data_IF_535974303984
#
_entry.id   IF_535974303984
#
_cell.length_a   1.000
_cell.length_b   1.000
_cell.length_c   1.000
_cell.angle_alpha   90.00
_cell.angle_beta   90.00
_cell.angle_gamma   90.00
#
_symmetry.space_group_name_H-M   'P 1'
#
loop_
_entity.id
_entity.type
_entity.pdbx_description
1 polymer ?
#
# COMPACT_ATOMS: atom_id res chain seq x y z
N UNK A 1 -6.46 11.22 -6.00
CA UNK A 1 -5.33 11.25 -4.83
C UNK A 1 -4.35 9.95 -5.18
N UNK A 2 -3.69 9.47 -6.50
CA UNK A 2 -2.83 8.65 -6.42
C UNK A 2 -1.75 8.43 -5.27
N UNK A 3 -0.87 6.96 -5.23
CA UNK A 3 -0.08 7.09 -3.90
C UNK A 3 0.68 5.58 -4.14
N UNK A 4 1.71 5.05 -3.86
CA UNK A 4 2.75 3.87 -4.09
C UNK A 4 3.46 3.64 -2.98
N UNK A 5 3.47 2.56 -3.07
CA UNK A 5 4.59 1.70 -2.11
C UNK A 5 5.76 0.99 -2.69
N UNK A 6 6.45 1.08 -1.63
CA UNK A 6 6.88 0.59 -0.43
C UNK A 6 8.47 1.15 0.13
N UNK A 7 9.27 0.81 1.25
CA UNK A 7 9.58 1.24 2.01
C UNK A 7 10.64 0.35 2.75
N UNK A 8 11.38 0.24 2.70
CA UNK A 8 12.96 0.15 3.61
C UNK A 8 13.85 0.81 3.34
N UNK A 9 13.74 2.05 2.21
CA UNK A 9 14.97 3.22 1.86
C UNK A 9 13.95 4.22 1.61
N UNK A 10 14.24 5.22 2.09
CA UNK A 10 12.99 6.41 2.04
C UNK A 10 13.49 7.28 1.31
N UNK A 11 13.88 7.07 -0.21
CA UNK A 11 15.01 8.22 -0.84
C UNK A 11 14.16 8.30 -2.25
N UNK A 12 12.95 6.86 -2.47
CA UNK A 12 12.34 6.97 -3.81
C UNK A 12 11.21 7.42 -4.29
N UNK A 13 10.30 8.04 -4.07
CA UNK A 13 9.12 8.39 -4.22
C UNK A 13 7.58 7.68 -3.94
N UNK A 14 8.25 6.74 -2.85
CA UNK A 14 7.44 5.97 -2.25
C UNK A 14 6.86 6.32 -1.16
N UNK A 15 5.44 6.23 -1.33
CA UNK A 15 4.33 6.85 -0.03
C UNK A 15 3.55 5.38 0.14
N UNK A 16 3.73 4.68 0.30
CA UNK A 16 2.89 3.31 1.21
C UNK A 16 3.85 2.35 1.71
N UNK A 17 2.78 1.56 2.73
CA UNK A 17 3.91 0.22 3.18
C UNK A 17 2.91 -0.88 3.51
N UNK A 18 2.79 -2.29 3.28
CA UNK A 18 1.81 -3.22 3.86
C UNK A 18 3.09 -3.97 4.88
N UNK A 19 2.97 -3.90 6.41
CA UNK A 19 3.61 -4.41 7.17
C UNK A 19 2.71 -5.29 7.98
N UNK A 20 3.48 -6.76 8.13
CA UNK A 20 3.05 -7.68 9.19
C UNK A 20 3.58 -7.98 10.33
N UNK A 21 2.66 -8.00 11.48
CA UNK A 21 3.27 -8.36 12.67
C UNK A 21 2.84 -9.47 13.46
N UNK A 22 3.26 -9.79 14.96
CA UNK A 22 2.76 -10.93 15.58
C UNK A 22 3.09 -10.24 17.17
N UNK A 23 2.02 -10.87 18.28
CA UNK A 23 1.80 -10.13 19.39
C UNK A 23 3.10 -9.30 20.42
N UNK A 24 4.38 -9.82 20.18
CA UNK A 24 5.94 -9.52 20.44
C UNK A 24 6.10 -7.86 19.56
N UNK A 25 5.12 -7.88 18.52
CA UNK A 25 5.41 -6.55 18.05
C UNK A 25 6.52 -6.69 16.77
N UNK A 26 6.68 -7.72 16.86
CA UNK A 26 7.73 -7.74 15.61
C UNK A 26 6.84 -8.00 14.64
N UNK A 27 8.27 -7.39 13.35
CA UNK A 27 7.71 -7.87 11.83
C UNK A 27 8.16 -9.26 11.48
N UNK A 28 7.28 -9.54 10.43
CA UNK A 28 7.06 -11.02 10.39
C UNK A 28 6.79 -11.44 9.09
N UNK A 29 6.58 -12.91 8.56
CA UNK A 29 5.98 -12.97 7.29
C UNK A 29 6.39 -14.80 7.45
N UNK A 30 4.73 -15.17 7.82
CA UNK A 30 4.39 -16.23 7.93
C UNK A 30 4.82 -16.66 9.73
N UNK A 31 5.57 -17.72 9.69
CA UNK A 31 6.60 -18.11 11.32
C UNK A 31 7.94 -17.28 11.30
N UNK A 32 8.04 -16.61 10.22
CA UNK A 32 9.24 -15.78 10.21
C UNK A 32 9.62 -14.22 10.57
N UNK A 33 10.02 -14.51 11.80
CA UNK A 33 10.26 -13.21 12.47
C UNK A 33 11.76 -12.45 12.08
N UNK A 34 11.26 -10.99 12.05
CA UNK A 34 12.89 -10.09 11.36
C UNK A 34 13.00 -9.28 12.78
N UNK A 35 12.60 -7.86 12.54
CA UNK A 35 13.18 -7.10 13.55
C UNK A 35 11.55 -6.16 14.16
N UNK A 36 11.85 -5.19 15.04
CA UNK A 36 10.75 -4.69 15.83
C UNK A 36 9.84 -3.35 15.00
N UNK A 37 8.72 -3.69 15.11
CA UNK A 37 7.99 -2.70 14.60
C UNK A 37 8.44 -1.28 14.44
N UNK A 38 9.12 -0.93 16.03
CA UNK A 38 9.62 0.50 16.19
C UNK A 38 10.92 0.97 14.82
N UNK A 39 11.72 -0.16 14.14
CA UNK A 39 12.31 0.52 13.29
C UNK A 39 11.51 1.28 12.13
N UNK A 40 10.41 0.51 11.81
CA UNK A 40 9.64 1.23 10.54
C UNK A 40 8.67 2.19 11.09
N UNK A 41 8.44 2.66 12.24
CA UNK A 41 7.87 3.95 12.95
C UNK A 41 9.13 4.71 12.99
N UNK A 42 10.25 4.60 13.33
CA UNK A 42 11.54 5.37 13.31
C UNK A 42 11.74 5.65 11.91
N UNK A 43 11.64 4.91 10.45
CA UNK A 43 11.99 5.39 9.57
C UNK A 43 10.78 6.15 8.99
N UNK A 44 9.49 5.50 9.21
CA UNK A 44 8.49 6.80 8.78
C UNK A 44 8.62 8.15 9.79
N UNK A 45 8.60 8.13 10.74
CA UNK A 45 9.06 9.56 11.20
C UNK A 45 10.37 10.27 10.64
N UNK A 46 11.14 9.86 10.25
CA UNK A 46 12.72 10.00 9.71
C UNK A 46 12.05 10.79 8.37
N UNK A 47 11.35 9.99 7.67
CA UNK A 47 11.11 10.58 6.50
C UNK A 47 10.06 11.78 6.32
N UNK A 48 9.06 11.79 7.47
CA UNK A 48 8.20 12.86 7.71
C UNK A 48 9.28 13.87 8.22
N UNK A 49 10.61 13.75 9.34
CA UNK A 49 11.27 14.54 9.58
C UNK A 49 11.98 15.55 7.84
N UNK A 50 12.10 14.69 7.47
CA UNK A 50 13.22 15.02 6.13
C UNK A 50 12.29 15.90 4.94
N UNK A 51 10.97 15.34 4.85
CA UNK A 51 10.01 15.90 3.57
C UNK A 51 8.84 16.62 4.73
N UNK A 52 8.31 17.64 2.98
CA UNK A 52 6.97 18.66 3.98
C UNK A 52 5.99 18.26 3.22
N UNK A 53 5.66 17.97 1.90
CA UNK A 53 4.24 17.70 1.41
C UNK A 53 3.46 16.02 1.16
N UNK A 54 4.48 15.41 1.20
CA UNK A 54 4.48 13.76 1.04
C UNK A 54 3.42 13.26 2.42
N UNK A 55 2.51 12.14 1.70
CA UNK A 55 1.57 11.37 2.61
C UNK A 55 1.63 10.50 2.73
N UNK A 56 1.34 9.70 3.27
CA UNK A 56 1.83 7.95 3.98
C UNK A 56 0.89 7.20 3.83
N UNK A 57 0.36 6.24 2.93
CA UNK A 57 -0.45 4.63 2.98
C UNK A 57 0.27 3.94 4.41
N UNK A 58 -0.13 3.99 5.81
CA UNK A 58 0.83 2.70 6.91
C UNK A 58 -0.11 2.04 6.98
N UNK A 59 -0.40 0.75 6.07
CA UNK A 59 -0.79 -0.53 6.17
C UNK A 59 0.26 -0.81 7.78
N UNK A 60 -0.53 -1.76 8.39
CA UNK A 60 -0.23 -2.95 9.27
C UNK A 60 -0.84 -3.61 9.60
N UNK A 61 -0.76 -5.36 9.43
CA UNK A 61 -1.80 -5.67 10.17
C UNK A 61 -0.78 -7.16 10.38
N UNK A 62 -1.89 -7.91 11.98
CA UNK A 62 -1.01 -9.20 12.39
C UNK A 62 -1.42 -10.32 10.98
N UNK A 63 -0.39 -10.87 11.30
CA UNK A 63 0.25 -12.17 10.62
C UNK A 63 -0.89 -13.16 10.67
N UNK A 64 -1.25 -13.83 9.66
CA UNK A 64 -2.21 -15.19 9.50
C UNK A 64 -1.26 -16.10 10.30
N UNK A 65 -1.79 -16.37 11.46
CA UNK A 65 -1.61 -17.69 12.68
C UNK A 65 -1.51 -17.35 13.62
N UNK A 66 -1.02 -15.78 14.14
CA UNK A 66 -0.70 -14.84 15.49
C UNK A 66 -1.54 -14.06 15.78
N UNK A 67 -1.47 -13.53 17.13
CA UNK A 67 -2.21 -12.96 18.03
C UNK A 67 -2.25 -11.74 17.61
N UNK A 68 -2.74 -10.88 17.31
CA UNK A 68 -2.64 -9.10 18.21
C UNK A 68 -1.83 -8.30 19.47
N UNK A 69 -1.13 -8.10 18.79
CA UNK A 69 -0.09 -6.85 20.12
C UNK A 69 -1.14 -6.51 20.68
N UNK A 70 -0.54 -6.65 22.55
CA UNK A 70 -1.59 -5.85 23.21
C UNK A 70 -1.45 -4.56 23.30
N UNK A 71 -2.93 -3.82 23.15
CA UNK A 71 -2.74 -2.44 23.21
C UNK A 71 -2.33 -1.44 22.04
N UNK A 72 -1.75 -2.45 20.56
CA UNK A 72 -1.23 -2.16 19.50
C UNK A 72 -2.11 -0.86 19.12
N UNK A 73 -3.09 -0.58 18.78
CA UNK A 73 -3.90 0.28 18.44
C UNK A 73 -3.39 1.73 19.58
N UNK A 74 -3.25 2.03 20.37
CA UNK A 74 -2.76 2.75 21.10
C UNK A 74 -1.64 3.05 20.78
N UNK A 75 -0.59 2.14 20.79
CA UNK A 75 1.09 2.25 20.34
C UNK A 75 1.01 3.21 19.11
N UNK A 76 0.24 2.70 18.13
CA UNK A 76 0.73 3.16 16.41
C UNK A 76 -0.32 4.95 17.06
N UNK A 77 -1.20 5.58 17.77
CA UNK A 77 -1.45 6.59 17.98
C UNK A 77 -0.72 7.48 18.37
N UNK A 78 -0.03 6.91 19.55
CA UNK A 78 0.74 7.59 20.89
C UNK A 78 2.21 7.82 19.78
N UNK A 79 2.68 6.80 18.39
CA UNK A 79 3.95 6.86 17.69
C UNK A 79 3.70 7.99 16.64
N UNK A 80 2.74 8.44 16.36
CA UNK A 80 2.40 8.96 14.90
C UNK A 80 1.64 10.25 15.17
N UNK A 81 0.76 10.40 16.50
CA UNK A 81 0.07 11.40 16.90
C UNK A 81 -0.30 12.74 15.79
N UNK A 82 0.42 13.84 15.28
CA UNK A 82 0.28 14.80 15.06
C UNK A 82 0.12 14.84 13.28
N UNK A 83 0.95 13.63 13.16
CA UNK A 83 0.94 13.43 12.11
C UNK A 83 0.06 12.46 11.48
N UNK A 84 -1.08 12.02 12.07
CA UNK A 84 -2.67 10.91 11.65
C UNK A 84 -3.06 11.80 10.86
N UNK A 85 -3.57 11.53 9.56
CA UNK A 85 -4.75 11.85 8.94
C UNK A 85 -6.09 10.76 9.26
N UNK A 86 -6.73 11.11 10.78
CA UNK A 86 -7.99 10.42 10.88
C UNK A 86 -8.84 9.97 9.73
N UNK A 87 -9.34 8.76 10.38
CA UNK A 87 -10.61 8.18 9.47
C UNK A 87 -11.75 8.97 9.01
N UNK A 88 -11.83 9.99 8.04
CA UNK A 88 -12.68 10.44 7.64
C UNK A 88 -13.30 10.26 6.26
N UNK A 89 -14.27 10.00 5.96
CA UNK A 89 -14.86 10.20 4.47
C UNK A 89 -14.74 11.08 3.24
N UNK A 90 -14.03 12.35 4.28
CA UNK A 90 -14.27 13.22 3.07
C UNK A 90 -12.64 13.86 2.80
N UNK A 91 -12.16 12.78 3.07
CA UNK A 91 -10.90 12.65 3.22
C UNK A 91 -10.39 12.55 1.37
N UNK A 92 -11.35 11.92 0.76
CA UNK A 92 -11.28 11.54 -0.90
C UNK A 92 -12.17 12.74 -1.49
N UNK A 93 -12.77 13.72 -0.98
CA UNK A 93 -12.95 15.06 -1.78
C UNK A 93 -11.69 15.80 -1.47
N UNK A 94 -10.83 16.07 -0.55
CA UNK A 94 -9.85 17.02 -0.35
C UNK A 94 -8.56 16.63 -1.03
N UNK A 95 -8.21 18.10 -1.59
CA UNK A 95 -6.90 18.24 -2.22
C UNK A 95 -5.76 17.67 -1.03
N UNK A 96 -4.32 18.03 -1.42
CA UNK A 96 -3.34 17.31 -0.78
C UNK A 96 -2.91 18.68 0.33
N UNK A 97 -3.15 19.52 -0.31
CA UNK A 97 -3.53 21.04 0.45
C UNK A 97 -3.89 21.25 2.06
N UNK A 98 -5.27 20.36 1.76
CA UNK A 98 -6.35 20.04 2.43
C UNK A 98 -5.96 19.11 3.31
N UNK A 99 -5.33 17.93 3.27
CA UNK A 99 -4.76 17.00 4.50
C UNK A 99 -3.56 17.11 5.30
N UNK A 100 -2.84 18.35 4.26
CA UNK A 100 -1.55 18.61 5.46
C UNK A 100 -1.89 19.34 6.25
N UNK A 101 -1.83 19.65 7.35
CA UNK A 101 -0.12 19.36 7.71
C UNK A 101 -0.26 17.76 8.28
N UNK A 102 -1.14 17.07 8.04
CA UNK A 102 -1.35 15.60 8.61
C UNK A 102 -1.00 15.22 7.49
N UNK A 103 -0.36 13.80 7.56
CA UNK A 103 0.41 13.43 6.73
C UNK A 103 0.52 11.49 6.81
N UNK A 104 0.14 10.99 7.62
CA UNK A 104 0.51 9.40 7.64
C UNK A 104 -1.45 8.98 7.99
N UNK A 105 -2.30 8.72 6.73
CA UNK A 105 -2.95 7.36 7.07
C UNK A 105 -2.79 6.16 6.88
N UNK A 106 -2.67 5.89 8.35
CA UNK A 106 -2.16 4.33 9.39
C UNK A 106 -4.01 3.64 9.22
N UNK A 107 -3.28 2.48 8.53
CA UNK A 107 -4.47 1.48 8.18
C UNK A 107 -3.94 0.26 9.12
N UNK A 108 -4.93 0.32 10.15
CA UNK A 108 -4.69 -1.06 11.57
C UNK A 108 -5.67 -2.17 11.09
N UNK A 109 -5.23 -3.34 10.85
CA UNK A 109 -6.38 -4.69 10.49
C UNK A 109 -6.12 -5.42 10.90
N UNK A 110 -6.58 -5.21 12.02
CA UNK A 110 -6.32 -6.37 13.82
C UNK A 110 -6.88 -7.62 13.66
N UNK A 111 -6.40 -8.68 13.82
CA UNK A 111 -7.51 -10.17 13.41
C UNK A 111 -7.85 -10.76 14.96
N UNK A 112 -8.28 -10.46 15.62
CA UNK A 112 -9.26 -10.20 17.02
C UNK A 112 -9.79 -9.25 17.64
N UNK A 113 -8.89 -8.35 18.02
CA UNK A 113 -9.14 -7.55 18.46
C UNK A 113 -10.18 -6.33 17.76
N UNK A 114 -10.87 -5.32 18.29
CA UNK A 114 -11.58 -4.52 17.69
C UNK A 114 -10.97 -3.77 16.30
N UNK A 115 -12.03 -3.79 15.27
CA UNK A 115 -11.50 -2.15 14.51
C UNK A 115 -11.52 -1.10 14.43
N UNK A 116 -10.42 -0.15 14.01
CA UNK A 116 -10.96 0.61 14.03
C UNK A 116 -12.41 1.35 13.88
N UNK A 117 -13.03 2.72 14.35
CA UNK A 117 -13.89 3.30 14.08
C UNK A 117 -14.11 4.18 13.48
N UNK A 118 -15.10 4.39 12.70
CA UNK A 118 -15.44 6.09 12.03
C UNK A 118 -15.05 6.99 12.77
N UNK A 119 -14.61 8.00 12.27
CA UNK A 119 -13.48 9.72 13.14
C UNK A 119 -12.42 9.12 13.84
N UNK A 120 -12.03 7.88 14.29
CA UNK A 120 -10.89 7.39 14.98
C UNK A 120 -9.99 7.45 13.77
N UNK A 121 -8.32 7.66 14.98
CA UNK A 121 -6.96 7.98 14.65
C UNK A 121 -6.53 7.24 13.54
N UNK A 122 -7.05 5.94 13.67
CA UNK A 122 -6.57 4.89 12.86
C UNK A 122 -7.76 4.64 12.03
N UNK A 123 -7.38 4.26 10.25
CA UNK A 123 -8.18 3.58 9.91
C UNK A 123 -8.12 2.05 9.75
N UNK A 124 -9.42 1.58 8.96
CA UNK A 124 -9.92 0.01 9.27
C UNK A 124 -9.86 -0.39 7.77
N UNK A 125 -9.92 -2.32 7.87
CA UNK A 125 -9.90 -3.16 6.38
C UNK A 125 -10.61 -2.62 5.63
N UNK A 126 -11.87 -1.63 5.78
CA UNK A 126 -13.05 -1.49 4.85
C UNK A 126 -12.39 -0.51 3.77
N UNK A 127 -11.30 -0.03 4.28
CA UNK A 127 -11.13 2.07 3.87
C UNK A 127 -9.36 1.33 2.72
N UNK A 128 -8.65 0.14 3.16
CA UNK A 128 -7.76 -0.03 1.93
C UNK A 128 -8.38 -1.85 1.93
N UNK A 129 -8.07 -1.60 0.23
CA UNK A 129 -8.96 -3.47 -0.33
C UNK A 129 -7.97 -3.82 -0.89
N UNK A 130 -7.39 -4.13 -1.69
CA UNK A 130 -6.88 -5.48 -2.76
C UNK A 130 -7.82 -6.28 -3.19
N UNK A 131 -7.87 -6.87 -4.27
CA UNK A 131 -8.39 -8.69 -5.28
C UNK A 131 -7.15 -9.29 -5.67
N UNK A 132 -6.09 -9.23 -4.16
CA UNK A 132 -5.16 -10.72 -4.08
C UNK A 132 -5.46 -11.69 -4.93
N UNK A 133 -4.40 -12.42 -5.39
CA UNK A 133 -4.76 -13.47 -6.20
C UNK A 133 -3.12 -14.27 -6.04
N UNK A 134 -3.30 -15.51 -5.32
CA UNK A 134 -2.34 -16.82 -5.14
C UNK A 134 -2.14 -17.09 -6.85
N UNK A 135 -0.54 -16.94 -7.28
CA UNK A 135 -0.16 -17.18 -8.57
C UNK A 135 1.17 -16.88 -8.79
N UNK A 136 1.97 -17.46 -9.37
CA UNK A 136 3.73 -17.16 -10.04
C UNK A 136 3.52 -16.70 -11.38
N UNK A 137 2.13 -16.84 -11.78
CA UNK A 137 2.50 -16.79 -13.41
C UNK A 137 1.83 -15.14 -13.86
N UNK A 138 2.99 -14.64 -14.77
CA UNK A 138 3.19 -13.23 -14.51
C UNK A 138 1.48 -12.53 -15.13
N UNK A 139 1.09 -13.58 -16.40
CA UNK A 139 0.06 -13.42 -17.35
C UNK A 139 -1.33 -13.34 -16.71
N UNK A 140 -1.06 -14.20 -15.62
CA UNK A 140 -2.41 -14.69 -14.76
C UNK A 140 -2.61 -13.39 -13.70
N UNK A 141 -1.20 -13.38 -13.37
CA UNK A 141 -1.85 -11.68 -12.31
C UNK A 141 -2.24 -10.80 -13.43
N UNK A 142 -1.65 -10.26 -14.11
CA UNK A 142 -1.44 -9.28 -15.13
C UNK A 142 -3.05 -8.80 -15.22
N UNK A 143 -3.71 -9.96 -15.90
CA UNK A 143 -4.98 -9.77 -16.44
C UNK A 143 -5.84 -9.79 -15.73
N UNK A 144 -5.80 -10.62 -14.35
CA UNK A 144 -6.29 -10.83 -13.06
C UNK A 144 -6.64 -9.42 -12.37
N UNK A 145 -5.41 -8.48 -12.69
CA UNK A 145 -4.81 -7.23 -11.95
C UNK A 145 -6.32 -6.23 -12.91
N UNK A 146 -5.81 -6.17 -14.11
CA UNK A 146 -6.38 -5.26 -15.22
C UNK A 146 -8.07 -5.60 -15.02
N UNK A 147 -8.94 -6.68 -14.95
CA UNK A 147 -10.29 -7.18 -14.84
C UNK A 147 -10.65 -6.89 -12.72
N UNK A 148 -10.13 -7.00 -11.95
CA UNK A 148 -10.46 -6.45 -10.77
C UNK A 148 -10.58 -5.21 -10.87
N UNK A 149 -9.43 -3.90 -11.59
CA UNK A 149 -9.41 -2.94 -11.16
C UNK A 149 -10.31 -2.56 -12.36
N UNK A 150 -10.56 -2.88 -13.34
CA UNK A 150 -11.56 -2.45 -13.93
C UNK A 150 -13.42 -3.02 -13.43
N UNK A 151 -13.26 -3.91 -12.41
CA UNK A 151 -14.59 -4.22 -11.71
C UNK A 151 -14.89 -2.85 -10.90
N UNK A 152 -13.72 -1.91 -10.43
CA UNK A 152 -14.02 -0.76 -9.19
C UNK A 152 -14.80 0.32 -9.98
N UNK A 153 -14.92 1.16 -8.81
CA UNK A 153 -15.40 1.98 -9.30
C UNK A 153 -14.40 2.93 -9.36
N UNK A 154 -14.71 4.48 -10.06
CA UNK A 154 -13.62 5.76 -10.21
C UNK A 154 -13.25 6.17 -8.94
N UNK A 155 -11.89 6.63 -8.59
CA UNK A 155 -11.35 7.26 -7.64
C UNK A 155 -12.36 8.25 -7.09
N UNK A 156 -12.87 8.70 -8.16
CA UNK A 156 -13.95 10.20 -7.43
C UNK A 156 -15.68 9.53 -6.84
N UNK A 157 -15.47 8.51 -7.02
CA UNK A 157 -16.91 8.40 -6.38
C UNK A 157 -16.82 7.26 -5.67
N UNK A 158 -15.75 6.42 -5.66
CA UNK A 158 -15.45 5.50 -4.14
C UNK A 158 -14.97 6.36 -2.61
N UNK A 159 -15.34 5.25 -1.55
CA UNK A 159 -14.35 5.82 -0.14
C UNK A 159 -13.72 4.76 0.09
N UNK A 160 -12.91 4.48 -0.28
CA UNK A 160 -11.75 3.70 -0.04
C UNK A 160 -10.61 3.62 -1.38
N UNK A 161 -9.36 3.54 -0.71
CA UNK A 161 -8.22 3.15 -1.45
C UNK A 161 -8.29 1.95 -2.50
N UNK A 162 -7.96 1.34 -2.97
CA UNK A 162 -7.68 0.53 -3.90
C UNK A 162 -6.19 0.12 -4.70
N UNK A 163 -5.69 -1.00 -4.12
CA UNK A 163 -4.17 -1.61 -4.29
C UNK A 163 -4.70 -2.58 -5.03
N UNK A 164 -3.42 -2.21 -6.76
CA UNK A 164 -3.49 -3.81 -7.91
C UNK A 164 -1.86 -3.49 -6.88
N UNK A 165 -1.91 -5.08 -6.41
CA UNK A 165 -0.95 -5.72 -6.03
C UNK A 165 0.27 -6.20 -7.28
N UNK A 166 0.84 -5.71 -8.11
CA UNK A 166 1.75 -6.41 -8.70
C UNK A 166 2.44 -7.63 -8.49
N UNK A 167 2.66 -8.29 -7.40
CA UNK A 167 3.70 -9.25 -6.63
C UNK A 167 2.94 -10.31 -7.12
N UNK A 168 3.96 -11.22 -7.76
CA UNK A 168 3.85 -12.63 -7.74
C UNK A 168 4.61 -13.59 -6.74
N UNK A 169 3.52 -14.82 -6.53
CA UNK A 169 3.98 -15.17 -5.03
C UNK A 169 4.78 -17.33 -5.78
N UNK A 170 5.42 -17.60 -5.48
CA UNK A 170 6.36 -19.22 -5.75
C UNK A 170 4.78 -19.96 -5.40
N UNK A 171 4.31 -20.66 -6.45
CA UNK A 171 3.68 -21.96 -6.36
C UNK A 171 3.97 -23.41 -5.73
N UNK A 172 3.66 -24.66 -4.98
CA UNK A 172 4.23 -25.09 -4.60
C UNK A 172 4.61 -26.34 -5.55
N UNK A 173 4.81 -26.39 -6.92
CA UNK A 173 5.08 -26.83 -8.25
C UNK A 173 6.24 -26.02 -8.62
N UNK A 174 6.15 -24.55 -8.22
CA UNK A 174 7.29 -24.21 -9.09
C UNK A 174 8.87 -24.29 -8.54
N UNK A 175 9.66 -24.83 -9.63
CA UNK A 175 11.07 -24.87 -9.38
C UNK A 175 11.96 -23.93 -8.42
N UNK A 176 11.40 -23.17 -8.47
CA UNK A 176 12.24 -21.78 -7.76
C UNK A 176 11.11 -20.91 -6.87
N UNK A 177 11.18 -21.77 -5.87
CA UNK A 177 10.23 -21.35 -4.12
C UNK A 177 10.64 -19.89 -3.68
N UNK A 178 12.11 -19.57 -3.89
CA UNK A 178 12.26 -17.73 -3.49
C UNK A 178 11.50 -16.88 -4.33
N UNK A 179 10.85 -15.86 -3.39
CA UNK A 179 10.09 -15.16 -3.71
C UNK A 179 10.58 -14.17 -4.59
N UNK A 180 11.80 -13.69 -4.53
CA UNK A 180 12.55 -12.31 -5.22
C UNK A 180 12.69 -12.66 -6.84
N UNK A 181 13.14 -14.09 -7.43
CA UNK A 181 13.27 -14.10 -8.42
C UNK A 181 11.70 -14.81 -9.61
N UNK A 182 11.04 -14.68 -8.38
CA UNK A 182 9.70 -15.29 -9.37
C UNK A 182 8.67 -13.88 -9.18
N UNK A 183 8.93 -13.18 -8.32
CA UNK A 183 8.43 -11.59 -8.68
C UNK A 183 8.73 -10.82 -9.59
N UNK A 184 10.32 -10.78 -9.87
CA UNK A 184 10.99 -10.09 -11.17
C UNK A 184 10.53 -10.16 -12.17
N UNK A 185 9.70 -12.19 -12.55
CA UNK A 185 9.09 -11.78 -13.64
C UNK A 185 8.10 -10.82 -14.30
N UNK A 186 7.00 -10.21 -13.21
CA UNK A 186 6.43 -9.54 -13.81
C UNK A 186 6.86 -8.05 -13.56
N UNK A 187 8.04 -7.43 -12.83
CA UNK A 187 8.32 -6.16 -13.04
C UNK A 187 8.37 -5.37 -14.49
N UNK A 188 8.97 -6.11 -15.29
CA UNK A 188 9.05 -5.35 -16.51
C UNK A 188 7.89 -5.21 -17.28
N UNK A 189 6.23 -5.66 -16.76
CA UNK A 189 5.28 -5.39 -17.91
C UNK A 189 4.50 -3.78 -16.60
N UNK A 190 5.55 -3.41 -15.72
CA UNK A 190 4.58 -2.04 -14.34
C UNK A 190 4.33 -0.91 -15.72
N UNK A 191 5.26 -0.67 -16.40
CA UNK A 191 4.86 0.41 -17.92
C UNK A 191 3.51 0.02 -18.56
N UNK A 192 3.53 -1.41 -19.05
CA UNK A 192 2.20 -1.88 -19.53
C UNK A 192 1.39 -1.64 -18.94
N UNK A 193 1.29 -2.09 -17.99
CA UNK A 193 0.03 -2.57 -16.83
C UNK A 193 -0.93 -0.91 -17.21
N UNK A 194 0.16 0.08 -16.86
CA UNK A 194 -0.34 1.53 -16.66
C UNK A 194 -0.64 1.69 -18.25
N UNK A 195 -0.22 1.56 -19.18
CA UNK A 195 -0.52 1.64 -20.52
C UNK A 195 -1.86 0.74 -21.19
N UNK A 196 -2.19 -0.26 -20.67
CA UNK A 196 -3.34 -1.17 -20.87
C UNK A 196 -4.68 -0.34 -19.81
N UNK A 197 -4.30 0.31 -18.47
CA UNK A 197 -5.40 0.81 -17.65
C UNK A 197 -5.66 2.29 -18.34
N UNK A 198 -5.30 3.06 -19.25
CA UNK A 198 -5.41 4.18 -19.98
C UNK A 198 -5.64 3.41 -21.11
N UNK A 199 -5.48 2.55 -22.13
CA UNK A 199 -6.39 1.75 -23.34
C UNK A 199 -7.83 1.28 -23.07
N UNK A 200 -7.64 0.77 -21.96
CA UNK A 200 -9.38 -0.14 -21.57
C UNK A 200 -10.15 0.79 -20.71
N UNK A 201 -9.74 2.45 -20.81
CA UNK A 201 -10.85 2.89 -19.99
C UNK A 201 -11.35 3.13 -18.62
N UNK A 202 -9.53 2.46 -17.80
CA UNK A 202 -9.79 1.84 -16.42
C UNK A 202 -8.96 2.82 -15.17
N UNK A 203 -8.16 3.94 -16.02
CA UNK A 203 -7.14 4.70 -15.61
C UNK A 203 -7.48 5.25 -14.51
N UNK A 204 -8.49 6.04 -14.58
CA UNK A 204 -9.49 6.43 -13.42
C UNK A 204 -9.92 5.70 -12.33
N UNK A 205 -9.82 4.28 -11.93
CA UNK A 205 -10.04 3.78 -11.31
C UNK A 205 -8.70 3.77 -10.33
N UNK A 206 -7.36 3.37 -11.00
CA UNK A 206 -5.79 3.20 -10.68
C UNK A 206 -5.59 4.25 -9.98
N UNK A 207 -5.25 3.94 -8.32
CA UNK A 207 -4.96 4.85 -7.18
C UNK A 207 -4.17 4.38 -6.82
N UNK A 208 -3.70 3.06 -6.12
CA UNK A 208 -2.33 2.41 -5.44
C UNK A 208 -1.96 1.08 -6.26
N UNK A 209 -0.78 1.42 -6.86
CA UNK A 209 0.05 0.49 -7.42
C UNK A 209 1.31 0.05 -6.65
N UNK A 210 1.22 -0.96 -6.35
CA UNK A 210 2.02 -1.84 -5.24
C UNK A 210 3.17 -3.18 -6.23
N UNK A 211 4.16 -3.43 -5.64
CA UNK A 211 5.15 -4.60 -5.94
C UNK A 211 6.25 -5.04 -4.88
N UNK A 212 6.49 -6.48 -4.39
CA UNK A 212 7.67 -6.73 -4.05
C UNK A 212 8.85 -6.20 -4.59
N UNK A 213 9.99 -5.61 -3.87
CA UNK A 213 11.57 -5.77 -4.74
C UNK A 213 11.53 -4.83 -5.03
N UNK A 214 11.04 -3.35 -5.44
CA UNK A 214 10.56 -2.61 -5.91
C UNK A 214 11.96 -1.70 -7.01
N UNK A 215 12.36 -1.46 -8.06
CA UNK A 215 13.01 -0.93 -8.47
C UNK A 215 12.60 0.53 -9.06
N UNK A 216 13.90 1.26 -10.03
CA UNK A 216 13.67 2.64 -10.31
C UNK A 216 12.62 2.87 -11.57
N UNK A 217 12.59 1.63 -12.09
CA UNK A 217 11.50 2.18 -13.23
C UNK A 217 10.34 1.43 -12.95
N UNK A 218 9.85 1.11 -11.79
CA UNK A 218 8.32 0.76 -11.44
C UNK A 218 8.10 2.25 -10.74
N UNK A 219 8.77 3.19 -9.90
CA UNK A 219 8.75 4.19 -9.47
C UNK A 219 8.89 5.35 -10.83
N UNK A 220 9.36 5.24 -11.31
CA UNK A 220 9.24 6.22 -12.44
C UNK A 220 8.18 5.57 -13.36
N UNK A 221 7.61 4.63 -13.86
CA UNK A 221 6.65 4.66 -14.30
C UNK A 221 5.06 5.28 -13.30
N UNK A 222 5.18 5.04 -12.09
CA UNK A 222 3.98 5.61 -11.68
C UNK A 222 3.67 7.13 -11.14
N UNK A 223 5.36 7.10 -11.19
CA UNK A 223 5.43 9.33 -11.08
C UNK A 223 5.17 9.90 -12.36
N UNK A 224 5.61 9.28 -13.50
CA UNK A 224 5.19 10.05 -14.37
C UNK A 224 3.62 9.87 -15.27
N UNK A 225 3.00 8.69 -15.00
CA UNK A 225 1.74 8.34 -14.74
C UNK A 225 0.54 9.64 -14.23
N UNK A 226 1.28 9.56 -12.72
CA UNK A 226 0.66 10.98 -12.16
C UNK A 226 0.77 12.08 -12.59
N UNK A 227 1.97 12.45 -13.07
CA UNK A 227 2.66 13.74 -13.44
C UNK A 227 1.42 14.34 -15.00
N UNK A 228 1.46 12.95 -15.70
CA UNK A 228 0.52 13.36 -16.51
C UNK A 228 -0.67 13.26 -16.60
N UNK A 229 -1.27 12.83 -15.25
CA UNK A 229 -3.00 13.15 -15.12
C UNK A 229 -3.40 14.65 -14.43
N UNK A 230 -2.40 15.34 -13.72
CA UNK A 230 -1.99 16.06 -12.79
C UNK A 230 -1.87 17.64 -14.39
N UNK A 231 -1.02 17.01 -15.33
CA UNK A 231 -0.70 18.24 -16.53
C UNK A 231 -1.67 18.24 -17.40
N UNK A 232 -3.02 16.63 -17.48
CA UNK A 232 -3.77 16.80 -18.06
C UNK A 232 -3.53 16.35 -19.42
N UNK A 233 -2.08 15.47 -19.89
CA UNK A 233 -1.53 15.03 -21.02
C UNK A 233 -1.22 13.68 -20.61
N UNK A 234 -2.26 12.70 -20.25
CA UNK A 234 -2.63 11.29 -19.62
C UNK A 234 -3.74 10.28 -20.81
#
# INVERSE_FOLDING_TARGET
MPIFVHLPAACEGHQSSDIRIQEDRRVCHGILLTYSIDVVINDVKKFLSETQSEIIILEIRTEFGHEDPPDFDKYLVDQLREFLIHQDEHVFNKTIAELLPRRVICVWKPRKSPQAKAGSPLWNSGHLKDNWIDTDLPSKKFESNLKYLSEQPPVSTRKFFYRVENTVTPQADNPVLCVKPVTRRIHGFARLFITQCFAKGVADRLQIFSTDFIDEDFVDACVAATYARVEGKA
#
